data_IF_771372118670
#
_entry.id   IF_771372118670
#
_cell.length_a   1.000
_cell.length_b   1.000
_cell.length_c   1.000
_cell.angle_alpha   90.00
_cell.angle_beta   90.00
_cell.angle_gamma   90.00
#
_symmetry.space_group_name_H-M   'P 1'
#
loop_
_entity.id
_entity.type
_entity.pdbx_description
1 polymer ?
#
# COMPACT_ATOMS: atom_id res chain seq x y z
N UNK A 1 -49.04 -79.02 -30.67
CA UNK A 1 -48.29 -79.37 -32.07
C UNK A 1 -47.27 -78.62 -32.18
N UNK A 2 -45.93 -79.13 -32.36
CA UNK A 2 -44.98 -78.37 -32.64
C UNK A 2 -44.69 -77.74 -33.88
N UNK A 3 -43.72 -76.67 -33.41
CA UNK A 3 -42.77 -76.00 -34.51
C UNK A 3 -41.84 -75.07 -33.79
N UNK A 4 -40.69 -75.73 -33.73
CA UNK A 4 -39.19 -74.77 -33.46
C UNK A 4 -39.06 -73.67 -35.36
N UNK A 5 -38.40 -72.43 -35.08
CA UNK A 5 -37.78 -71.85 -35.86
C UNK A 5 -36.56 -71.47 -35.05
N UNK A 6 -35.33 -71.78 -35.71
CA UNK A 6 -33.84 -71.15 -35.73
C UNK A 6 -34.35 -70.07 -36.18
N UNK A 7 -33.57 -69.09 -35.75
CA UNK A 7 -33.18 -68.01 -36.20
C UNK A 7 -31.18 -67.78 -36.66
N UNK A 8 -30.79 -67.54 -37.52
CA UNK A 8 -29.55 -67.80 -37.53
C UNK A 8 -28.70 -66.64 -36.59
N UNK A 9 -27.10 -67.12 -35.95
CA UNK A 9 -26.12 -66.49 -35.72
C UNK A 9 -25.31 -65.88 -36.80
N UNK A 10 -25.30 -64.46 -36.77
CA UNK A 10 -24.83 -63.61 -37.80
C UNK A 10 -24.52 -62.31 -38.03
N UNK A 11 -25.41 -61.47 -36.63
CA UNK A 11 -25.58 -60.01 -36.68
C UNK A 11 -24.85 -59.97 -35.61
N UNK A 12 -24.38 -60.18 -34.63
CA UNK A 12 -24.14 -59.37 -33.60
C UNK A 12 -22.34 -59.32 -33.57
N UNK A 13 -21.51 -59.36 -34.79
CA UNK A 13 -19.99 -59.21 -34.87
C UNK A 13 -20.35 -58.06 -35.27
N UNK A 14 -20.58 -56.72 -35.89
CA UNK A 14 -20.80 -55.67 -36.63
C UNK A 14 -21.31 -54.69 -35.69
N UNK A 15 -22.42 -55.19 -34.54
CA UNK A 15 -22.95 -54.05 -33.46
C UNK A 15 -21.79 -54.32 -32.45
N UNK A 16 -21.06 -55.42 -32.31
CA UNK A 16 -19.96 -54.95 -31.24
C UNK A 16 -18.83 -53.99 -31.81
N UNK A 17 -18.18 -54.58 -32.62
CA UNK A 17 -17.18 -53.62 -33.17
C UNK A 17 -17.28 -52.14 -33.83
N UNK A 18 -18.54 -51.61 -33.68
CA UNK A 18 -19.05 -50.17 -34.02
C UNK A 18 -19.00 -49.74 -32.49
N UNK A 19 -19.43 -50.29 -31.34
CA UNK A 19 -19.19 -50.09 -30.05
C UNK A 19 -18.27 -49.81 -29.50
N UNK A 20 -16.90 -50.84 -29.70
CA UNK A 20 -15.62 -50.58 -29.48
C UNK A 20 -14.97 -49.31 -30.06
N UNK A 21 -14.96 -49.22 -31.30
CA UNK A 21 -14.38 -47.81 -32.04
C UNK A 21 -14.79 -46.27 -31.21
N UNK A 22 -16.18 -46.56 -30.86
CA UNK A 22 -16.68 -45.19 -30.10
C UNK A 22 -16.31 -45.17 -28.98
N UNK A 23 -16.02 -46.12 -28.09
CA UNK A 23 -15.29 -46.77 -27.13
C UNK A 23 -13.71 -45.55 -27.40
N UNK A 24 -13.17 -46.42 -27.94
CA UNK A 24 -11.45 -46.02 -28.26
C UNK A 24 -11.48 -44.86 -28.70
N UNK A 25 -12.67 -43.78 -29.62
CA UNK A 25 -12.42 -42.56 -29.65
C UNK A 25 -13.09 -41.62 -28.33
N UNK A 26 -13.98 -41.84 -27.43
CA UNK A 26 -13.89 -41.29 -26.19
C UNK A 26 -12.49 -41.09 -25.39
N UNK A 27 -11.48 -42.66 -25.18
CA UNK A 27 -10.57 -42.42 -24.12
C UNK A 27 -9.62 -41.54 -25.34
N UNK A 28 -9.46 -41.31 -26.26
CA UNK A 28 -8.54 -40.26 -27.10
C UNK A 28 -8.63 -39.28 -26.90
N UNK A 29 -9.67 -38.36 -26.39
CA UNK A 29 -9.58 -37.18 -25.85
C UNK A 29 -9.39 -36.25 -25.08
N UNK A 30 -8.72 -37.53 -23.62
CA UNK A 30 -7.84 -36.54 -22.67
C UNK A 30 -6.64 -35.94 -22.60
N UNK A 31 -6.39 -35.66 -23.45
CA UNK A 31 -4.95 -35.17 -23.92
C UNK A 31 -5.24 -33.25 -24.22
N UNK A 32 -6.04 -32.34 -23.62
CA UNK A 32 -5.79 -31.58 -23.61
C UNK A 32 -6.39 -30.20 -22.66
N UNK A 33 -5.13 -30.34 -21.99
CA UNK A 33 -5.38 -28.85 -21.50
C UNK A 33 -6.58 -28.23 -20.24
N UNK A 34 -6.34 -29.04 -19.44
CA UNK A 34 -7.32 -28.34 -18.01
C UNK A 34 -6.14 -28.40 -16.91
N UNK A 35 -5.39 -27.43 -17.42
CA UNK A 35 -4.05 -27.30 -16.60
C UNK A 35 -4.11 -25.63 -15.94
N UNK A 36 -3.38 -24.64 -14.77
CA UNK A 36 -3.75 -23.60 -13.96
C UNK A 36 -3.47 -22.35 -14.92
N UNK A 37 -3.94 -22.38 -16.26
CA UNK A 37 -3.79 -20.99 -16.68
C UNK A 37 -5.26 -20.21 -16.81
N UNK A 38 -6.13 -21.38 -16.17
CA UNK A 38 -7.74 -20.29 -15.98
C UNK A 38 -7.49 -19.48 -14.76
N UNK A 39 -6.31 -19.40 -14.03
CA UNK A 39 -5.89 -18.96 -12.93
C UNK A 39 -5.26 -17.14 -12.97
N UNK A 40 -4.83 -17.55 -13.91
CA UNK A 40 -3.76 -16.64 -14.96
C UNK A 40 -4.69 -15.45 -15.34
N UNK A 41 -5.80 -15.55 -15.67
CA UNK A 41 -6.85 -14.24 -16.17
C UNK A 41 -7.42 -13.48 -15.29
N UNK A 42 -7.27 -14.10 -14.25
CA UNK A 42 -8.11 -13.39 -12.46
C UNK A 42 -7.04 -12.31 -11.78
N UNK A 43 -5.95 -13.25 -11.53
CA UNK A 43 -4.74 -12.17 -10.65
C UNK A 43 -4.94 -10.80 -11.24
N UNK A 44 -4.84 -10.14 -12.39
CA UNK A 44 -5.09 -8.70 -12.36
C UNK A 44 -5.93 -7.50 -11.74
N UNK A 45 -7.36 -8.87 -11.88
CA UNK A 45 -8.44 -7.81 -11.37
C UNK A 45 -8.50 -8.00 -9.52
N UNK A 46 -8.05 -8.65 -9.24
CA UNK A 46 -8.19 -9.36 -8.01
C UNK A 46 -6.96 -8.18 -7.50
N UNK A 47 -5.61 -8.27 -7.74
CA UNK A 47 -4.67 -7.06 -7.24
C UNK A 47 -5.08 -5.89 -7.02
N UNK A 48 -6.20 -5.28 -8.21
CA UNK A 48 -6.55 -3.94 -8.09
C UNK A 48 -7.02 -3.58 -7.00
N UNK A 49 -8.20 -4.68 -6.77
CA UNK A 49 -9.40 -4.60 -6.18
C UNK A 49 -8.44 -4.78 -4.64
N UNK A 50 -7.23 -5.65 -4.29
CA UNK A 50 -7.14 -5.43 -2.76
C UNK A 50 -6.22 -4.11 -3.24
N UNK A 51 -5.63 -3.63 -3.67
CA UNK A 51 -4.45 -2.32 -3.91
C UNK A 51 -5.74 -0.95 -3.71
N UNK A 52 -6.89 -0.78 -4.33
CA UNK A 52 -8.03 -0.04 -4.61
C UNK A 52 -8.18 -0.23 -2.86
N UNK A 53 -8.67 -1.27 -2.08
CA UNK A 53 -9.44 -1.39 -0.86
C UNK A 53 -8.37 -0.79 0.15
N UNK A 54 -7.03 -1.60 0.07
CA UNK A 54 -6.02 -1.05 1.08
C UNK A 54 -5.76 0.67 1.19
N UNK A 55 -5.48 1.51 -0.25
CA UNK A 55 -5.68 2.35 -0.64
C UNK A 55 -6.88 3.21 0.18
N UNK A 56 -7.95 3.22 -0.13
CA UNK A 56 -9.21 4.10 0.69
C UNK A 56 -9.44 3.56 2.30
N UNK A 57 -8.58 2.36 2.76
CA UNK A 57 -8.70 2.59 4.21
C UNK A 57 -7.68 3.73 4.77
N UNK A 58 -6.48 3.74 4.05
CA UNK A 58 -5.05 4.48 3.78
C UNK A 58 -6.14 5.66 4.22
N UNK A 59 -6.38 6.25 3.21
CA UNK A 59 -7.10 7.78 3.16
C UNK A 59 -8.33 7.96 3.86
N UNK A 60 -9.34 7.12 4.27
CA UNK A 60 -10.26 6.66 4.81
C UNK A 60 -9.49 7.05 6.20
N UNK A 61 -8.66 6.46 7.08
CA UNK A 61 -7.76 6.69 8.13
C UNK A 61 -7.58 7.87 8.38
N UNK A 62 -6.58 8.55 7.92
CA UNK A 62 -6.01 10.11 7.43
C UNK A 62 -6.84 10.71 8.17
N UNK A 63 -8.53 10.94 7.07
CA UNK A 63 -9.43 11.44 6.89
C UNK A 63 -10.15 11.13 8.52
N UNK A 64 -9.83 9.91 9.08
CA UNK A 64 -10.43 9.78 10.52
C UNK A 64 -9.98 10.57 11.50
N UNK A 65 -8.42 10.63 11.24
CA UNK A 65 -7.48 11.48 12.21
C UNK A 65 -7.93 12.99 12.18
N UNK A 66 -7.98 13.44 11.27
CA UNK A 66 -8.36 14.57 11.07
C UNK A 66 -9.79 15.29 11.75
N UNK A 67 -10.51 14.74 11.95
CA UNK A 67 -11.64 14.66 12.62
C UNK A 67 -11.44 13.71 13.84
N UNK A 68 -10.32 13.14 14.23
CA UNK A 68 -9.88 12.99 15.68
C UNK A 68 -11.00 11.77 16.24
N UNK A 69 -11.30 10.94 15.20
CA UNK A 69 -12.31 9.62 14.75
C UNK A 69 -11.47 8.63 15.19
N UNK A 70 -11.93 7.60 15.61
CA UNK A 70 -10.79 6.40 15.37
C UNK A 70 -10.36 5.45 14.27
N UNK A 71 -9.32 5.42 14.00
CA UNK A 71 -8.41 4.58 12.62
C UNK A 71 -8.69 3.05 13.17
N UNK A 72 -9.29 2.25 12.22
CA UNK A 72 -9.04 1.00 12.08
C UNK A 72 -8.32 0.44 10.63
N UNK A 73 -7.40 -0.35 10.96
CA UNK A 73 -6.85 -1.61 9.67
C UNK A 73 -6.83 -2.61 9.91
N UNK A 74 -7.26 -3.18 8.45
CA UNK A 74 -7.46 -5.05 8.34
C UNK A 74 -6.66 -4.81 7.71
N UNK A 75 -5.95 -6.35 8.27
CA UNK A 75 -4.67 -6.84 7.25
C UNK A 75 -5.52 -8.04 6.31
N UNK A 76 -5.01 -8.44 5.30
CA UNK A 76 -5.36 -9.66 4.42
C UNK A 76 -4.74 -11.08 4.54
N UNK A 77 -5.62 -11.51 5.63
CA UNK A 77 -5.35 -12.97 6.33
C UNK A 77 -4.98 -14.09 5.34
N UNK A 78 -6.32 -14.09 4.15
CA UNK A 78 -6.15 -15.37 3.56
C UNK A 78 -6.93 -14.79 1.61
N UNK A 79 -6.72 -15.52 0.81
CA UNK A 79 -7.45 -15.04 -0.55
C UNK A 79 -7.78 -16.87 -0.76
N UNK A 80 -8.93 -17.21 -0.66
CA UNK A 80 -9.27 -18.52 -1.50
C UNK A 80 -10.34 -18.26 -2.46
N UNK A 81 -9.58 -18.98 -3.48
CA UNK A 81 -10.43 -18.98 -4.90
C UNK A 81 -11.54 -20.18 -5.01
N UNK A 82 -12.84 -20.55 -5.10
CA UNK A 82 -13.28 -21.45 -5.21
C UNK A 82 -14.05 -21.21 -6.76
N UNK A 83 -13.43 -22.63 -7.71
CA UNK A 83 -14.08 -22.35 -8.87
C UNK A 83 -15.18 -23.18 -9.12
N UNK A 84 -16.44 -22.82 -10.06
CA UNK A 84 -17.42 -22.98 -10.14
C UNK A 84 -17.48 -23.07 -11.55
N UNK A 85 -18.17 -24.50 -11.80
CA UNK A 85 -18.05 -25.32 -13.38
C UNK A 85 -19.61 -25.49 -13.39
N UNK A 86 -20.29 -24.78 -14.22
CA UNK A 86 -21.17 -24.83 -14.96
C UNK A 86 -21.75 -25.39 -16.16
N UNK A 87 -21.70 -26.63 -16.25
CA UNK A 87 -22.23 -27.43 -17.51
C UNK A 87 -23.54 -27.75 -17.90
N UNK A 88 -23.80 -26.61 -18.85
CA UNK A 88 -24.90 -26.36 -19.52
C UNK A 88 -25.25 -27.49 -20.84
N UNK A 89 -25.99 -28.34 -21.21
CA UNK A 89 -26.10 -29.30 -21.90
C UNK A 89 -27.50 -29.67 -22.60
N UNK A 90 -27.51 -28.85 -23.53
CA UNK A 90 -29.06 -29.25 -24.04
C UNK A 90 -29.29 -29.97 -25.14
N UNK A 91 -30.35 -30.76 -25.62
CA UNK A 91 -30.62 -31.23 -26.98
C UNK A 91 -31.93 -30.24 -27.67
N UNK A 92 -31.77 -30.16 -28.63
CA UNK A 92 -32.60 -29.12 -29.45
C UNK A 92 -32.88 -29.69 -30.54
N UNK A 93 -34.22 -30.47 -31.33
CA UNK A 93 -33.63 -31.11 -32.40
C UNK A 93 -35.17 -29.19 -33.40
N UNK A 94 -34.09 -29.32 -34.46
CA UNK A 94 -34.91 -28.68 -35.05
C UNK A 94 -35.08 -29.17 -36.07
N UNK A 95 -35.75 -28.94 -36.89
CA UNK A 95 -36.51 -29.87 -37.90
C UNK A 95 -35.98 -28.69 -38.84
N UNK A 96 -35.36 -28.78 -40.17
CA UNK A 96 -35.57 -28.38 -41.71
C UNK A 96 -35.85 -29.18 -41.94
N UNK A 97 -37.09 -28.80 -43.15
CA UNK A 97 -37.67 -29.45 -44.15
C UNK A 97 -37.47 -30.67 -44.62
N UNK A 98 -38.17 -31.87 -44.68
CA UNK A 98 -38.00 -33.21 -45.44
C UNK A 98 -36.91 -33.25 -45.65
N UNK A 99 -36.72 -34.50 -45.02
CA UNK A 99 -35.81 -35.98 -45.03
C UNK A 99 -35.00 -36.26 -43.82
N UNK A 100 -34.09 -35.39 -43.09
CA UNK A 100 -33.44 -35.86 -42.17
C UNK A 100 -33.10 -35.34 -41.14
N UNK A 101 -33.31 -35.98 -39.50
CA UNK A 101 -33.60 -35.18 -38.17
C UNK A 101 -31.93 -35.23 -37.98
N UNK A 102 -31.58 -33.90 -37.47
CA UNK A 102 -30.18 -33.26 -37.39
C UNK A 102 -30.23 -33.22 -36.00
N UNK A 103 -29.79 -33.98 -35.09
CA UNK A 103 -29.71 -33.91 -33.61
C UNK A 103 -28.55 -32.81 -33.87
N UNK A 104 -28.39 -31.30 -32.82
CA UNK A 104 -27.58 -30.33 -32.66
C UNK A 104 -26.79 -30.44 -31.39
N UNK A 105 -26.23 -31.06 -30.72
CA UNK A 105 -25.65 -31.23 -29.63
C UNK A 105 -24.81 -29.95 -29.19
N UNK A 106 -25.23 -29.20 -27.87
CA UNK A 106 -24.58 -28.04 -27.47
C UNK A 106 -23.91 -28.24 -26.57
N UNK A 107 -22.95 -27.76 -25.99
CA UNK A 107 -22.63 -27.75 -24.70
C UNK A 107 -21.67 -26.71 -24.39
N UNK A 108 -22.20 -25.87 -23.19
CA UNK A 108 -21.62 -24.68 -23.12
C UNK A 108 -21.07 -25.28 -21.54
N UNK A 109 -19.76 -24.91 -21.77
CA UNK A 109 -19.27 -24.81 -20.35
C UNK A 109 -19.17 -23.65 -19.54
N UNK A 110 -19.55 -23.02 -18.61
CA UNK A 110 -18.65 -21.68 -18.30
C UNK A 110 -18.01 -22.26 -17.11
N UNK A 111 -16.50 -20.91 -17.17
CA UNK A 111 -16.26 -21.73 -15.87
C UNK A 111 -16.34 -19.83 -14.81
N UNK A 112 -16.63 -19.93 -13.54
CA UNK A 112 -16.23 -18.93 -12.98
C UNK A 112 -15.45 -19.19 -11.70
N UNK A 113 -14.74 -18.38 -11.16
CA UNK A 113 -14.31 -18.20 -9.86
C UNK A 113 -14.82 -16.76 -9.36
N UNK A 114 -15.25 -17.24 -7.96
CA UNK A 114 -15.13 -15.92 -6.90
C UNK A 114 -14.53 -16.32 -5.63
N UNK A 115 -13.54 -15.21 -5.84
CA UNK A 115 -12.50 -15.14 -4.64
C UNK A 115 -12.93 -14.94 -3.26
N UNK A 116 -12.74 -15.13 -1.98
CA UNK A 116 -13.06 -14.67 -0.61
C UNK A 116 -11.92 -14.34 -0.61
N UNK A 117 -12.14 -13.23 -0.14
CA UNK A 117 -11.09 -12.56 0.65
C UNK A 117 -11.49 -12.37 2.16
N UNK A 118 -10.56 -13.14 3.24
CA UNK A 118 -11.07 -13.04 4.47
C UNK A 118 -10.01 -11.39 4.88
N UNK A 119 -10.03 -11.32 5.87
CA UNK A 119 -9.62 -9.91 6.45
C UNK A 119 -9.92 -9.74 8.04
N UNK A 120 -8.37 -9.68 8.60
CA UNK A 120 -8.40 -9.88 9.86
C UNK A 120 -8.21 -7.88 10.67
N UNK A 121 -8.28 -7.99 11.55
CA UNK A 121 -8.09 -6.43 12.15
C UNK A 121 -6.80 -6.49 12.41
N UNK A 122 -6.17 -5.45 12.43
CA UNK A 122 -4.65 -5.37 13.18
C UNK A 122 -5.06 -5.08 14.60
N UNK A 123 -4.52 -5.63 15.58
CA UNK A 123 -5.12 -5.54 16.89
C UNK A 123 -3.63 -5.95 17.63
N UNK A 124 -3.73 -5.83 18.88
CA UNK A 124 -2.57 -6.57 20.13
C UNK A 124 -1.36 -5.81 19.82
N UNK A 125 -0.47 -6.80 20.20
CA UNK A 125 1.07 -6.18 19.87
C UNK A 125 1.54 -6.44 18.70
N UNK A 126 0.87 -6.76 17.55
CA UNK A 126 1.32 -6.28 15.98
C UNK A 126 1.14 -5.02 15.64
N UNK A 127 0.11 -4.97 16.18
CA UNK A 127 -0.23 -2.87 16.03
C UNK A 127 0.67 -1.98 16.72
N UNK A 128 1.06 -2.77 18.00
CA UNK A 128 1.86 -1.82 18.63
C UNK A 128 3.18 -1.84 17.88
N UNK A 129 3.58 -2.81 17.46
CA UNK A 129 4.96 -2.79 16.78
C UNK A 129 4.90 -2.46 15.44
N UNK A 130 3.68 -2.82 14.79
CA UNK A 130 4.06 -2.04 13.21
C UNK A 130 3.15 -0.87 13.16
N UNK A 131 2.59 -0.03 13.95
CA UNK A 131 1.86 0.98 14.18
C UNK A 131 2.41 2.67 14.94
N UNK A 132 3.20 2.12 15.95
CA UNK A 132 3.58 2.76 17.28
C UNK A 132 5.03 3.14 16.94
N UNK A 133 5.77 2.16 16.61
CA UNK A 133 7.11 2.01 17.01
C UNK A 133 8.24 3.05 15.69
N UNK A 134 8.76 3.96 16.02
CA UNK A 134 9.25 4.55 15.71
C UNK A 134 9.69 4.54 14.02
N UNK A 135 10.58 4.74 13.29
CA UNK A 135 10.74 3.89 12.17
C UNK A 135 12.37 3.64 12.14
N UNK A 136 13.30 2.62 11.87
CA UNK A 136 14.44 2.72 12.06
C UNK A 136 15.20 3.78 11.35
N UNK A 137 16.11 4.79 11.71
CA UNK A 137 17.02 5.70 11.15
C UNK A 137 18.12 4.98 9.76
N UNK A 138 18.34 3.46 9.94
CA UNK A 138 19.09 2.53 8.86
C UNK A 138 17.75 2.38 7.77
N UNK A 139 15.90 2.21 7.76
CA UNK A 139 15.54 2.00 7.01
C UNK A 139 15.12 3.51 5.85
N UNK A 140 15.38 4.27 6.86
CA UNK A 140 15.64 5.83 5.50
C UNK A 140 16.18 5.96 4.74
N UNK A 141 17.92 5.88 5.59
CA UNK A 141 18.95 5.88 4.45
C UNK A 141 18.44 4.72 3.42
N UNK A 142 18.28 3.54 3.57
CA UNK A 142 18.26 2.48 2.39
C UNK A 142 16.99 2.92 1.51
N UNK A 143 15.56 3.42 2.12
CA UNK A 143 15.06 4.40 1.46
C UNK A 143 15.33 5.14 0.33
N UNK A 144 16.63 5.98 0.98
CA UNK A 144 16.83 6.89 0.23
C UNK A 144 17.68 6.48 -0.97
N UNK A 145 18.73 5.15 -0.21
CA UNK A 145 19.98 4.58 -1.37
C UNK A 145 19.15 3.93 -2.96
N UNK A 146 17.65 3.82 -2.12
CA UNK A 146 17.07 2.80 -3.45
C UNK A 146 16.26 4.12 -4.17
N UNK A 147 16.92 5.63 -4.30
CA UNK A 147 16.18 6.56 -5.43
C UNK A 147 15.18 6.97 -4.48
N UNK A 148 14.30 7.28 -3.22
CA UNK A 148 13.48 7.85 -2.60
C UNK A 148 14.29 9.19 -2.68
N UNK A 149 13.15 10.42 -2.87
CA UNK A 149 13.70 11.48 -2.81
C UNK A 149 13.76 11.67 -0.99
N UNK A 150 15.16 11.95 -0.98
CA UNK A 150 15.82 12.20 0.96
C UNK A 150 14.77 13.32 1.11
N UNK A 151 14.48 14.56 0.85
CA UNK A 151 13.78 15.20 1.65
C UNK A 151 12.12 14.83 1.55
N UNK A 152 11.98 14.54 0.78
CA UNK A 152 10.58 13.55 1.25
C UNK A 152 10.54 12.47 2.53
N UNK A 153 11.15 11.52 2.57
CA UNK A 153 11.74 10.73 3.10
C UNK A 153 11.79 11.20 4.47
N UNK A 154 13.00 12.18 4.93
CA UNK A 154 12.98 12.90 6.19
C UNK A 154 12.02 13.71 6.70
N UNK A 155 11.59 14.37 5.52
CA UNK A 155 10.15 15.58 5.50
C UNK A 155 8.91 14.90 6.50
N UNK A 156 8.71 13.62 6.30
CA UNK A 156 7.98 13.50 6.85
C UNK A 156 7.94 11.75 7.84
N UNK A 157 9.44 10.99 8.04
CA UNK A 157 9.70 10.40 8.92
C UNK A 157 10.66 10.64 10.07
N UNK A 158 11.14 12.04 9.81
CA UNK A 158 12.12 12.48 10.96
C UNK A 158 11.11 13.95 11.29
N UNK A 159 10.74 13.74 13.04
CA UNK A 159 10.31 14.36 13.71
C UNK A 159 11.27 15.60 14.65
N UNK A 160 12.26 15.13 14.62
CA UNK A 160 13.46 15.86 15.24
C UNK A 160 15.04 15.62 14.79
N UNK A 161 15.53 16.42 14.77
CA UNK A 161 17.08 16.04 14.21
C UNK A 161 17.99 17.31 14.98
N UNK A 162 18.66 16.88 15.88
CA UNK A 162 19.38 18.18 16.74
C UNK A 162 18.58 18.52 17.40
N UNK A 163 19.24 20.33 17.05
CA UNK A 163 18.02 21.72 17.49
C UNK A 163 17.14 21.98 16.65
N UNK A 164 16.51 21.06 15.11
CA UNK A 164 15.91 21.66 14.89
C UNK A 164 14.51 20.42 14.66
N UNK A 165 13.41 21.21 14.69
CA UNK A 165 12.11 20.53 15.17
C UNK A 165 11.58 20.68 14.15
N UNK A 166 10.67 19.62 13.48
CA UNK A 166 9.95 19.69 12.35
C UNK A 166 8.51 19.31 12.77
N UNK A 167 7.48 20.02 13.32
CA UNK A 167 5.94 20.35 13.78
C UNK A 167 6.08 18.84 14.98
N UNK A 168 6.86 19.12 15.87
CA UNK A 168 6.36 17.73 16.43
C UNK A 168 4.86 17.49 17.04
N UNK A 169 4.68 18.36 17.17
CA UNK A 169 2.73 18.76 17.96
C UNK A 169 1.89 18.17 16.99
N UNK A 170 2.37 17.82 15.26
CA UNK A 170 1.67 17.46 14.07
C UNK A 170 1.61 15.74 14.56
N UNK A 171 2.59 14.94 15.53
CA UNK A 171 2.62 13.53 15.39
C UNK A 171 1.50 12.96 16.35
N UNK A 172 0.62 14.03 16.70
CA UNK A 172 -1.22 13.49 17.35
C UNK A 172 -1.74 14.46 16.61
N UNK A 173 -3.23 14.50 17.24
CA UNK A 173 -4.14 15.13 17.01
C UNK A 173 -4.31 16.57 16.77
N UNK A 174 -4.64 17.11 15.45
CA UNK A 174 -4.30 18.70 15.29
C UNK A 174 -4.33 19.15 16.17
N UNK A 175 -3.26 20.26 16.50
CA UNK A 175 -2.94 20.97 17.49
C UNK A 175 -4.02 22.24 17.23
N UNK A 176 -4.21 23.09 18.29
CA UNK A 176 -4.77 24.39 18.52
C UNK A 176 -4.28 25.57 17.92
N UNK A 177 -2.73 25.71 18.53
CA UNK A 177 -1.75 26.25 18.52
C UNK A 177 -0.56 25.49 17.23
N UNK A 178 -0.49 26.57 15.82
CA UNK A 178 0.16 26.06 14.98
C UNK A 178 2.00 26.06 15.91
N UNK A 179 3.07 24.47 15.25
CA UNK A 179 4.09 24.60 15.03
C UNK A 179 4.69 25.80 15.49
N UNK A 180 6.21 25.76 15.98
CA UNK A 180 7.05 26.97 16.39
C UNK A 180 8.34 26.68 15.49
N UNK A 181 9.14 27.34 14.50
CA UNK A 181 10.53 27.20 14.48
C UNK A 181 10.36 26.43 13.04
N UNK A 182 9.15 25.71 12.25
CA UNK A 182 9.80 24.72 11.02
C UNK A 182 10.75 25.05 9.77
N UNK A 183 11.09 26.91 9.86
CA UNK A 183 11.64 27.37 8.90
C UNK A 183 12.99 26.33 8.51
N UNK A 184 13.70 26.36 10.26
CA UNK A 184 15.20 25.94 9.35
C UNK A 184 15.23 24.38 8.84
N UNK A 185 14.09 23.49 9.98
CA UNK A 185 14.37 22.16 9.00
C UNK A 185 13.81 21.90 7.68
N UNK A 186 13.20 23.03 7.19
CA UNK A 186 12.20 22.89 5.96
C UNK A 186 13.62 22.99 4.72
N UNK A 187 14.71 24.21 5.62
CA UNK A 187 16.11 24.31 4.51
C UNK A 187 16.62 23.48 4.66
N UNK A 188 16.84 22.59 5.77
CA UNK A 188 17.56 21.40 5.68
C UNK A 188 17.33 20.59 5.02
N UNK A 189 15.99 20.35 4.79
CA UNK A 189 15.12 19.29 3.29
C UNK A 189 15.82 19.59 2.22
N UNK A 190 15.58 21.06 2.08
CA UNK A 190 16.11 21.63 0.54
C UNK A 190 17.55 20.92 0.39
N UNK A 191 18.50 21.12 1.12
CA UNK A 191 19.98 20.87 1.17
C UNK A 191 19.74 19.40 0.96
N UNK A 192 19.31 18.71 1.80
CA UNK A 192 19.31 17.38 1.88
C UNK A 192 19.28 16.63 0.49
N UNK A 193 17.91 17.22 -0.14
CA UNK A 193 17.89 16.88 -1.76
C UNK A 193 18.88 16.81 -2.37
N UNK A 194 19.54 18.33 -2.10
CA UNK A 194 20.97 18.35 -3.21
C UNK A 194 21.83 17.60 -2.71
N UNK A 195 21.92 17.17 -1.35
CA UNK A 195 23.17 16.45 -0.85
C UNK A 195 23.07 15.21 -1.25
N UNK A 196 22.02 14.37 -1.54
CA UNK A 196 21.44 13.44 -1.57
C UNK A 196 21.79 13.04 -3.15
N UNK A 197 21.74 13.62 -4.01
CA UNK A 197 21.57 13.90 -5.28
C UNK A 197 23.44 14.03 -5.97
N UNK A 198 24.45 14.81 -4.60
CA UNK A 198 25.36 14.28 -5.27
C UNK A 198 26.50 13.47 -4.23
N UNK A 199 25.78 12.81 -3.66
CA UNK A 199 26.60 11.39 -2.36
C UNK A 199 27.19 12.26 -1.08
N UNK A 200 27.48 13.79 -0.75
CA UNK A 200 27.69 14.56 0.18
C UNK A 200 27.10 13.78 1.76
N UNK A 201 26.15 13.26 1.59
CA UNK A 201 25.52 12.62 2.62
C UNK A 201 25.13 11.26 2.55
N UNK A 202 26.07 10.51 3.39
CA UNK A 202 25.96 9.03 3.38
C UNK A 202 26.10 8.41 4.34
N UNK A 203 25.57 6.66 4.92
CA UNK A 203 25.54 5.69 6.33
C UNK A 203 26.24 5.30 5.91
N UNK A 204 27.42 5.39 6.73
CA UNK A 204 29.15 4.72 7.12
C UNK A 204 28.54 3.96 8.48
N UNK A 205 28.88 2.48 8.45
CA UNK A 205 28.95 1.64 9.34
C UNK A 205 30.67 1.82 10.14
N UNK A 206 30.60 2.13 11.95
CA UNK A 206 31.98 1.91 11.91
C UNK A 206 32.82 0.52 12.28
N UNK A 207 33.82 1.14 11.55
CA UNK A 207 34.30 -0.29 11.42
C UNK A 207 35.02 -1.36 12.46
N UNK A 208 34.61 -0.95 14.41
CA UNK A 208 35.20 -1.53 15.29
C UNK A 208 33.47 -2.18 15.58
N UNK A 209 32.81 -1.05 15.57
CA UNK A 209 31.22 -1.03 16.85
C UNK A 209 30.56 -1.43 15.67
N UNK A 210 30.63 -1.39 14.58
CA UNK A 210 29.17 -1.62 13.27
C UNK A 210 28.14 -0.62 13.69
N UNK A 211 28.35 0.34 14.53
CA UNK A 211 27.18 1.05 14.81
C UNK A 211 27.25 1.98 13.26
N UNK A 212 25.65 2.71 12.89
CA UNK A 212 25.53 3.53 11.96
C UNK A 212 26.28 5.47 12.07
N UNK A 213 27.08 5.57 11.36
CA UNK A 213 27.24 7.12 11.48
C UNK A 213 27.14 7.74 10.48
N UNK A 214 26.96 8.96 10.43
CA UNK A 214 26.57 9.91 9.10
C UNK A 214 27.99 10.67 8.85
N UNK A 215 28.23 10.19 7.08
CA UNK A 215 29.28 10.64 6.69
C UNK A 215 28.62 12.43 6.05
N UNK A 216 28.82 13.29 6.44
CA UNK A 216 28.87 14.86 5.78
C UNK A 216 29.93 15.18 4.89
N UNK A 217 30.81 14.34 3.83
CA UNK A 217 31.81 14.84 3.20
C UNK A 217 31.99 16.17 2.61
N UNK A 218 33.08 17.19 2.69
CA UNK A 218 32.94 18.29 1.85
C UNK A 218 33.78 17.51 0.36
N UNK A 219 32.73 17.86 -0.61
CA UNK A 219 33.17 17.76 -1.78
C UNK A 219 33.84 19.21 -2.18
N UNK A 220 34.95 19.52 -3.18
CA UNK A 220 35.22 20.88 -3.49
C UNK A 220 34.04 21.40 -4.23
N UNK A 221 32.83 20.97 -5.14
CA UNK A 221 31.95 21.50 -5.84
C UNK A 221 30.78 21.46 -4.78
N UNK A 222 30.63 20.84 -3.71
CA UNK A 222 29.44 21.29 -2.91
C UNK A 222 29.92 21.71 -1.17
N UNK A 223 30.89 21.78 -0.92
CA UNK A 223 31.33 22.66 -0.10
C UNK A 223 30.10 23.45 0.79
N UNK A 224 29.65 24.29 0.00
CA UNK A 224 28.73 25.17 0.77
C UNK A 224 27.34 24.66 1.57
N UNK A 225 27.14 23.29 0.31
CA UNK A 225 26.05 23.06 1.10
C UNK A 225 26.05 21.70 2.22
N UNK A 226 27.08 21.27 2.27
CA UNK A 226 27.96 20.47 3.48
C UNK A 226 28.08 21.26 4.67
N UNK A 227 28.83 22.72 4.40
CA UNK A 227 29.17 23.45 5.25
C UNK A 227 27.12 23.94 6.18
N UNK A 228 26.61 24.42 5.30
CA UNK A 228 25.31 24.98 5.85
C UNK A 228 24.21 23.99 6.12
N UNK A 229 24.75 22.31 5.71
CA UNK A 229 24.11 21.36 6.92
C UNK A 229 24.72 21.37 8.05
N UNK A 230 26.46 21.20 8.04
CA UNK A 230 26.92 21.14 9.81
C UNK A 230 26.50 22.35 10.62
N UNK A 231 26.32 24.05 9.86
CA UNK A 231 26.15 24.90 10.71
C UNK A 231 24.18 25.06 11.44
N UNK A 232 23.73 24.44 10.22
CA UNK A 232 21.79 24.02 10.32
C UNK A 232 22.00 23.37 12.05
N UNK A 233 22.90 22.10 12.20
CA UNK A 233 22.61 21.20 12.85
C UNK A 233 23.66 21.16 13.84
N UNK A 234 24.72 22.41 14.09
CA UNK A 234 25.29 22.59 15.33
C UNK A 234 26.72 21.61 15.22
N UNK A 235 27.34 21.32 14.07
CA UNK A 235 28.56 20.17 14.00
C UNK A 235 29.38 20.79 13.79
N UNK A 236 30.45 20.40 14.79
CA UNK A 236 31.97 20.46 14.19
C UNK A 236 32.34 20.09 12.68
N UNK A 237 32.49 21.46 12.33
CA UNK A 237 33.35 21.48 10.30
C UNK A 237 33.89 21.00 10.29
N UNK A 238 35.30 21.15 11.13
CA UNK A 238 36.25 20.02 10.72
C UNK A 238 36.22 18.61 10.86
N UNK A 239 35.51 17.79 11.05
CA UNK A 239 34.76 16.46 11.19
C UNK A 239 34.19 16.34 9.55
N UNK A 240 34.07 15.22 9.17
CA UNK A 240 33.07 14.64 8.30
C UNK A 240 32.36 13.22 8.31
N UNK A 241 32.56 12.76 9.73
CA UNK A 241 31.97 11.66 10.39
C UNK A 241 31.43 11.70 11.73
N UNK A 242 30.03 11.46 11.71
CA UNK A 242 29.54 11.86 12.98
C UNK A 242 28.68 10.58 13.46
N UNK A 243 28.80 10.22 14.65
CA UNK A 243 28.55 9.31 15.28
C UNK A 243 26.18 9.78 15.20
N UNK A 244 25.62 8.43 14.86
CA UNK A 244 24.15 8.58 15.18
C UNK A 244 23.20 8.52 16.38
N UNK A 245 22.51 8.93 17.57
CA UNK A 245 21.95 8.83 18.24
C UNK A 245 20.52 9.02 18.53
N UNK A 246 20.12 9.24 19.45
CA UNK A 246 18.37 9.64 20.05
C UNK A 246 18.75 10.70 21.02
N UNK A 247 19.65 11.01 21.55
CA UNK A 247 19.57 11.82 22.46
C UNK A 247 19.86 13.54 22.13
N UNK A 248 18.76 13.97 22.88
CA UNK A 248 18.30 15.36 22.89
C UNK A 248 18.57 16.48 23.70
N UNK A 249 19.50 15.72 24.87
CA UNK A 249 19.37 16.54 26.47
C UNK A 249 21.15 17.40 26.24
N UNK A 250 21.57 16.30 25.92
CA UNK A 250 23.14 16.81 25.83
C UNK A 250 23.86 16.92 23.87
N UNK A 251 23.52 18.23 23.62
CA UNK A 251 23.94 18.45 22.26
C UNK A 251 25.88 17.91 22.20
N UNK A 252 26.24 17.20 21.00
CA UNK A 252 27.62 17.26 20.80
C UNK A 252 27.66 17.78 19.77
N UNK A 253 29.22 18.55 18.97
CA UNK A 253 29.20 18.68 17.89
C UNK A 253 30.16 17.45 17.12
N UNK A 254 29.93 16.04 17.69
CA UNK A 254 30.30 15.16 16.84
C UNK A 254 29.30 14.00 16.35
N UNK A 255 28.05 14.93 17.06
CA UNK A 255 27.14 13.75 16.62
C UNK A 255 25.64 14.37 16.67
N UNK A 256 24.72 13.71 15.67
CA UNK A 256 23.28 14.09 14.98
C UNK A 256 22.75 12.76 15.26
N UNK A 257 21.54 13.44 16.75
CA UNK A 257 20.96 12.96 17.35
C UNK A 257 19.33 12.91 16.26
N UNK A 258 19.13 12.40 16.20
CA UNK A 258 17.65 11.70 15.26
C UNK A 258 16.42 11.01 16.07
N UNK A 259 15.18 11.64 15.94
CA UNK A 259 14.11 11.34 16.47
C UNK A 259 12.71 11.01 14.83
N UNK A 260 12.77 9.63 14.98
CA UNK A 260 11.87 9.34 13.67
C UNK A 260 10.31 9.37 14.48
N UNK A 261 9.34 9.33 13.33
CA UNK A 261 8.36 9.59 13.73
C UNK A 261 7.82 7.36 13.85
N UNK A 262 6.41 7.21 14.21
CA UNK A 262 5.92 6.12 14.13
C UNK A 262 5.00 6.19 12.75
N UNK A 263 4.62 5.01 12.37
CA UNK A 263 3.69 5.31 11.14
C UNK A 263 2.47 5.77 11.36
N UNK A 264 1.90 6.02 12.52
CA UNK A 264 0.65 5.93 13.34
C UNK A 264 0.88 7.82 13.26
N UNK A 265 2.13 8.18 13.71
CA UNK A 265 2.83 9.86 14.02
C UNK A 265 2.61 10.23 12.51
N UNK A 266 3.18 9.57 11.63
CA UNK A 266 3.05 10.04 10.23
C UNK A 266 2.13 10.11 9.70
N UNK A 267 0.87 9.27 9.73
CA UNK A 267 -0.50 9.19 9.41
C UNK A 267 -1.26 10.71 9.99
N UNK A 268 -0.88 10.72 11.63
CA UNK A 268 -1.27 11.88 11.83
C UNK A 268 -0.62 13.34 11.66
N UNK A 269 0.65 13.24 11.51
CA UNK A 269 0.91 14.57 10.65
C UNK A 269 0.45 14.83 9.03
N UNK A 270 0.04 14.26 8.58
CA UNK A 270 -0.12 14.09 7.21
C UNK A 270 -1.83 14.15 7.19
N UNK A 271 -2.04 13.42 8.43
CA UNK A 271 -3.67 14.27 8.43
C UNK A 271 -4.12 15.95 8.86
N UNK A 272 -3.13 16.80 8.49
CA UNK A 272 -3.23 17.73 9.37
C UNK A 272 -3.43 19.03 7.69
N UNK A 273 -3.10 18.17 6.58
CA UNK A 273 -3.28 18.87 5.67
C UNK A 273 -4.06 18.18 4.50
N UNK A 274 -5.58 17.81 5.17
CA UNK A 274 -6.73 17.44 4.89
C UNK A 274 -8.04 19.16 4.75
N UNK A 275 -8.44 18.98 3.40
CA UNK A 275 -9.75 20.08 3.16
C UNK A 275 -10.51 20.15 3.90
N UNK A 276 -11.32 20.95 4.95
CA UNK A 276 -12.37 20.93 5.48
C UNK A 276 -13.39 21.51 5.13
N UNK A 277 -14.89 20.78 4.80
CA UNK A 277 -16.24 22.28 4.29
C UNK A 277 -15.89 23.39 5.49
N UNK A 278 -16.42 24.10 4.93
CA UNK A 278 -16.32 25.55 6.18
C UNK A 278 -17.14 25.17 6.86
N UNK A 279 -18.65 24.53 6.53
CA UNK A 279 -19.63 23.99 7.73
C UNK A 279 -18.97 23.07 8.90
N UNK A 280 -18.23 22.15 8.46
CA UNK A 280 -17.61 21.64 9.66
C UNK A 280 -16.55 22.49 10.74
N UNK A 281 -15.62 23.69 9.91
CA UNK A 281 -15.26 24.39 10.85
C UNK A 281 -15.90 25.32 11.56
N UNK A 282 -16.82 25.95 10.97
CA UNK A 282 -18.20 26.42 12.17
C UNK A 282 -18.14 25.34 13.21
N UNK A 283 -18.69 24.36 12.95
CA UNK A 283 -19.63 23.63 13.97
C UNK A 283 -18.69 23.17 14.69
N UNK A 284 -16.96 23.06 15.00
CA UNK A 284 -16.09 22.84 15.51
C UNK A 284 -16.09 21.17 15.39
N UNK A 285 -16.07 20.64 14.08
CA UNK A 285 -16.16 19.15 13.56
C UNK A 285 -14.56 18.77 13.76
N UNK A 286 -13.83 19.90 13.13
CA UNK A 286 -12.53 19.72 12.97
C UNK A 286 -11.61 20.57 13.68
N UNK A 287 -10.15 20.69 13.96
CA UNK A 287 -9.16 21.78 14.68
C UNK A 287 -8.94 22.33 13.59
N UNK A 288 -9.58 23.99 13.78
CA UNK A 288 -8.64 25.00 13.22
C UNK A 288 -7.03 25.57 13.72
N UNK A 289 -6.24 24.88 13.33
CA UNK A 289 -4.85 25.34 13.82
C UNK A 289 -4.73 26.70 14.04
N UNK A 290 -4.42 27.75 14.96
CA UNK A 290 -4.12 29.08 14.77
C UNK A 290 -2.58 29.47 14.92
N UNK A 291 -2.30 30.49 14.51
CA UNK A 291 -0.87 30.93 15.37
C UNK A 291 -1.23 32.25 16.42
N UNK A 292 -0.20 32.72 16.83
CA UNK A 292 -0.11 33.37 18.04
C UNK A 292 -1.15 34.64 17.50
N UNK A 293 -1.27 35.18 16.93
CA UNK A 293 -1.99 36.16 16.16
C UNK A 293 -3.80 36.00 15.73
N UNK A 294 -3.86 34.91 15.98
CA UNK A 294 -5.21 34.41 15.61
C UNK A 294 -5.48 33.52 14.23
N UNK A 295 -4.45 33.97 13.30
CA UNK A 295 -4.18 33.57 12.23
C UNK A 295 -4.39 32.03 12.02
N UNK A 296 -5.20 31.28 10.26
CA UNK A 296 -5.42 30.40 10.38
C UNK A 296 -4.29 29.50 10.06
N UNK A 297 -3.48 28.57 10.63
CA UNK A 297 -2.29 27.71 10.56
C UNK A 297 -2.38 26.96 8.89
N UNK A 298 -1.35 27.25 7.94
CA UNK A 298 -1.51 26.90 6.60
C UNK A 298 -0.75 25.40 6.59
N UNK A 299 -1.28 23.97 6.77
CA UNK A 299 -0.25 23.26 7.14
C UNK A 299 0.69 22.96 6.08
N UNK A 300 0.26 22.91 4.56
CA UNK A 300 0.71 23.25 3.37
C UNK A 300 2.24 23.53 3.43
N UNK A 301 2.73 24.43 4.39
CA UNK A 301 3.70 25.04 4.83
C UNK A 301 4.85 24.15 5.42
N UNK A 302 4.24 23.14 5.95
CA UNK A 302 5.06 21.76 6.91
C UNK A 302 5.65 21.27 5.45
N UNK A 303 6.97 20.24 6.07
CA UNK A 303 7.49 19.11 5.31
C UNK A 303 6.81 18.25 4.41
N UNK A 304 5.93 17.67 5.77
CA UNK A 304 5.04 16.95 5.33
C UNK A 304 3.44 17.22 4.40
N UNK A 305 2.82 18.58 5.01
CA UNK A 305 1.95 18.98 3.92
C UNK A 305 2.23 19.63 2.95
N UNK A 306 3.85 20.08 2.38
CA UNK A 306 4.02 20.26 1.09
C UNK A 306 4.00 19.04 0.13
N UNK A 307 4.05 17.88 0.40
CA UNK A 307 3.88 16.52 -0.19
C UNK A 307 2.76 15.60 -0.31
N UNK A 308 1.61 16.34 0.21
CA UNK A 308 0.69 15.58 1.20
C UNK A 308 -0.47 16.35 0.79
N UNK A 309 -1.77 16.05 0.30
CA UNK A 309 -2.73 17.01 0.20
C UNK A 309 -3.97 16.17 -0.23
N UNK A 310 -5.04 15.81 0.79
CA UNK A 310 -6.23 15.68 1.04
C UNK A 310 -7.16 16.83 0.35
N UNK A 311 -7.93 16.10 -0.84
CA UNK A 311 -8.84 17.94 -1.28
C UNK A 311 -10.37 16.50 -0.74
N UNK A 312 -11.06 17.94 -0.62
CA UNK A 312 -12.52 17.96 -0.52
C UNK A 312 -13.54 18.29 -1.53
N UNK A 313 -14.73 17.30 -1.72
CA UNK A 313 -15.61 17.95 -2.97
C UNK A 313 -17.24 18.14 -2.27
N UNK A 314 -18.03 18.38 -2.59
CA UNK A 314 -19.58 18.18 -2.14
C UNK A 314 -19.99 16.62 -2.97
N UNK A 315 -19.58 16.55 -4.31
CA UNK A 315 -19.68 15.44 -5.02
C UNK A 315 -18.75 14.29 -5.41
N UNK A 316 -18.84 13.55 -6.28
CA UNK A 316 -18.02 12.15 -6.39
C UNK A 316 -17.01 13.24 -7.32
N UNK A 317 -15.39 12.78 -6.99
CA UNK A 317 -14.35 13.57 -7.60
C UNK A 317 -14.01 12.34 -9.30
N UNK A 318 -14.45 13.03 -10.49
CA UNK A 318 -14.52 12.26 -11.25
C UNK A 318 -12.94 11.52 -11.46
N UNK A 319 -12.00 12.60 -11.24
CA UNK A 319 -10.19 12.42 -11.45
C UNK A 319 -9.58 12.41 -10.36
N UNK A 320 -10.42 11.57 -9.35
CA UNK A 320 -9.22 11.40 -8.33
C UNK A 320 -8.48 9.77 -8.47
N UNK A 321 -7.61 9.73 -8.20
CA UNK A 321 -6.74 8.95 -7.41
C UNK A 321 -7.50 7.79 -6.61
N UNK A 322 -7.77 8.37 -5.58
CA UNK A 322 -8.88 7.62 -4.35
C UNK A 322 -9.92 8.60 -3.91
N UNK A 323 -10.82 8.19 -4.16
CA UNK A 323 -12.29 8.70 -3.39
C UNK A 323 -12.45 8.03 -2.25
N UNK A 324 -13.14 8.48 -0.95
CA UNK A 324 -13.84 8.29 -0.03
C UNK A 324 -14.91 8.99 0.48
N UNK A 325 -15.80 8.52 0.24
CA UNK A 325 -17.51 9.16 1.02
C UNK A 325 -17.01 9.52 3.06
N UNK A 326 -17.13 10.49 3.00
CA UNK A 326 -17.23 10.76 5.01
C UNK A 326 -17.55 12.15 4.87
N UNK A 327 -19.04 11.64 6.33
CA UNK A 327 -19.45 12.83 6.86
C UNK A 327 -20.73 13.85 5.73
N UNK A 328 -21.12 12.93 5.02
CA UNK A 328 -21.55 13.45 3.86
C UNK A 328 -21.07 14.27 2.69
N UNK A 329 -19.86 14.53 2.49
CA UNK A 329 -18.93 15.17 1.38
C UNK A 329 -17.72 13.74 1.11
N UNK A 330 -16.90 14.03 0.22
CA UNK A 330 -15.94 13.27 -0.55
C UNK A 330 -14.81 13.36 -0.44
N UNK A 331 -13.76 13.02 0.04
CA UNK A 331 -12.61 13.26 0.35
C UNK A 331 -11.55 12.54 -0.66
N UNK A 332 -10.41 13.10 -1.19
CA UNK A 332 -9.82 12.94 -2.04
C UNK A 332 -8.32 13.05 -2.28
N UNK A 333 -7.58 12.17 -3.13
CA UNK A 333 -6.35 12.71 -3.87
C UNK A 333 -6.72 12.75 -5.10
N UNK A 334 -6.08 14.00 -5.65
CA UNK A 334 -6.24 13.94 -7.25
C UNK A 334 -5.33 13.13 -8.23
N UNK A 335 -5.62 12.50 -9.33
CA UNK A 335 -5.15 11.52 -10.10
C UNK A 335 -3.67 12.75 -10.68
N UNK A 336 -4.13 13.56 -10.88
CA UNK A 336 -2.76 14.42 -11.08
C UNK A 336 -1.97 15.40 -10.11
N UNK A 337 -2.36 15.11 -8.74
CA UNK A 337 -1.10 15.23 -8.11
C UNK A 337 -0.29 14.35 -7.49
N UNK A 338 0.76 14.22 -8.67
CA UNK A 338 1.94 13.27 -8.04
C UNK A 338 2.44 13.65 -7.27
N UNK A 339 2.81 14.61 -6.30
CA UNK A 339 3.24 14.88 -5.35
C UNK A 339 2.68 13.62 -3.99
N UNK A 340 1.36 14.32 -3.90
CA UNK A 340 0.53 13.02 -2.95
C UNK A 340 0.65 12.09 -3.24
N UNK A 341 0.89 11.48 -4.60
CA UNK A 341 0.72 10.08 -4.80
C UNK A 341 1.93 9.71 -4.85
N UNK A 342 3.34 9.97 -4.55
CA UNK A 342 4.41 9.72 -4.35
C UNK A 342 4.39 9.81 -2.69
N UNK A 343 4.12 10.47 -2.08
CA UNK A 343 4.34 10.60 -0.11
C UNK A 343 2.74 9.47 0.09
N UNK A 344 2.13 9.45 -0.92
CA UNK A 344 1.12 8.08 -0.65
C UNK A 344 1.95 6.69 -0.71
N UNK A 345 2.65 6.51 -1.84
CA UNK A 345 3.18 5.79 -1.94
C UNK A 345 4.32 5.49 -1.48
N UNK A 346 4.89 6.22 -0.98
CA UNK A 346 5.99 6.02 0.50
C UNK A 346 5.31 5.83 2.27
N UNK A 347 4.19 6.22 2.17
CA UNK A 347 3.34 5.47 3.38
C UNK A 347 2.91 4.00 3.62
N UNK A 348 2.29 3.79 2.15
CA UNK A 348 2.24 1.92 1.83
C UNK A 348 3.13 1.26 1.51
N UNK A 349 4.38 1.63 1.42
CA UNK A 349 5.87 1.07 1.78
C UNK A 349 6.38 1.08 2.83
N UNK A 350 6.04 2.14 3.76
CA UNK A 350 6.55 2.10 5.20
C UNK A 350 5.90 0.94 5.75
N UNK A 351 4.24 0.97 5.74
CA UNK A 351 3.45 0.16 6.35
C UNK A 351 4.05 -1.30 6.32
N UNK A 352 4.31 -1.35 4.83
CA UNK A 352 4.70 -2.95 4.20
C UNK A 352 6.28 -3.81 5.19
N UNK A 353 7.05 -2.25 5.08
CA UNK A 353 8.50 -2.68 5.61
C UNK A 353 8.13 -3.25 7.00
N UNK A 354 7.02 -2.88 7.85
CA UNK A 354 6.52 -2.61 9.24
C UNK A 354 6.18 -3.79 9.71
N UNK A 355 5.21 -3.99 8.68
CA UNK A 355 4.58 -5.38 8.90
C UNK A 355 5.47 -6.89 8.74
N UNK A 356 6.36 -6.90 7.07
CA UNK A 356 7.26 -7.69 7.47
C UNK A 356 8.07 -8.10 8.38
N UNK A 357 8.30 -7.25 9.37
CA UNK A 357 9.06 -7.32 10.59
C UNK A 357 8.09 -8.08 11.39
N UNK A 358 6.60 -8.46 11.53
CA UNK A 358 5.89 -9.00 12.27
C UNK A 358 6.08 -10.54 11.93
N UNK A 359 6.44 -11.75 12.80
CA UNK A 359 6.31 -13.34 11.83
C UNK A 359 4.98 -13.46 11.65
N UNK A 360 4.77 -13.89 10.07
CA UNK A 360 3.89 -14.24 9.31
C UNK A 360 3.60 -15.66 10.43
N UNK A 361 2.53 -15.63 10.44
CA UNK A 361 1.82 -16.67 10.73
C UNK A 361 0.94 -17.62 9.96
N UNK A 362 1.92 -18.55 8.74
CA UNK A 362 1.38 -18.98 7.58
C UNK A 362 0.05 -19.79 7.71
N UNK A 363 -0.79 -19.43 6.83
CA UNK A 363 -2.22 -20.39 6.88
C UNK A 363 -2.31 -21.47 7.15
N UNK A 364 -2.83 -22.04 8.26
CA UNK A 364 -3.01 -23.23 8.36
C UNK A 364 -3.91 -23.99 7.48
N UNK A 365 -3.26 -24.54 6.83
CA UNK A 365 -3.96 -25.44 6.12
C UNK A 365 -5.36 -26.07 6.30
N UNK A 366 -6.31 -25.95 6.99
CA UNK A 366 -7.46 -26.83 7.43
C UNK A 366 -8.17 -27.82 5.75
N UNK A 367 -7.99 -28.35 5.22
CA UNK A 367 -8.56 -29.29 4.10
C UNK A 367 -9.82 -29.97 5.23
N UNK A 368 -11.00 -29.68 4.34
CA UNK A 368 -12.32 -30.49 5.03
C UNK A 368 -12.19 -31.71 4.38
N UNK A 369 -12.15 -32.59 6.09
CA UNK A 369 -12.09 -33.89 5.75
C UNK A 369 -13.85 -34.20 5.25
N UNK A 370 -14.16 -34.71 4.02
CA UNK A 370 -14.84 -35.16 3.18
C UNK A 370 -15.79 -36.27 3.71
#
# INVERSE_FOLDING_TARGET
MNRRIKAPLGSYKYIAGLFSAIFSLLISGCNNSFGPDGLRGTHPLYNEAIVSTINEQFVQNIVRLHYRDPTFFLDVSNVAATLKLEFSGGLYQSSLGSGSDILKLNALSTYSTQPTISYSPLQGENFVKSMLSPIPVEALFSLIASGWNGGRVFGVCVERVNGLENAPSASGPTPSLAPEKDQPFNRLMELMVKAVDNKVVMLHADPKTKEPMLGISASPDHSAVTSEIKQLLGLDENIDIYRINGEFTKPRPDTVSIRTRSLMSIMFYLSHHVDSPELHKQEGLVTVTRDKHGTEFDWGKTAAGKSFHILQSDTYPEKAFVAIPYRGYWFYLADNDLESKSTFMLLTQLFRLEAGAAKSVGPALTIPLR
#
